data_IF_070260099879
#
_entry.id   IF_070260099879
#
_cell.length_a   1.000
_cell.length_b   1.000
_cell.length_c   1.000
_cell.angle_alpha   90.00
_cell.angle_beta   90.00
_cell.angle_gamma   90.00
#
_symmetry.space_group_name_H-M   'P 1'
#
loop_
_entity.id
_entity.type
_entity.pdbx_description
1 polymer ?
#
# COMPACT_ATOMS: atom_id res chain seq x y z
N UNK A 1 -43.48 -7.43 7.98
CA UNK A 1 -42.33 -8.23 8.20
C UNK A 1 -42.32 -9.37 7.22
N UNK A 2 -43.60 -10.06 7.25
CA UNK A 2 -43.77 -11.38 6.56
C UNK A 2 -43.10 -11.38 5.04
N UNK A 3 -43.16 -10.23 4.54
CA UNK A 3 -42.86 -10.32 2.93
C UNK A 3 -41.24 -10.44 2.62
N UNK A 4 -40.82 -9.86 3.56
CA UNK A 4 -39.04 -9.52 3.77
C UNK A 4 -38.73 -10.58 3.72
N UNK A 5 -38.84 -11.49 5.36
CA UNK A 5 -38.56 -13.11 5.40
C UNK A 5 -38.66 -13.21 4.51
N UNK A 6 -39.92 -13.62 3.27
CA UNK A 6 -40.28 -14.41 2.62
C UNK A 6 -39.28 -14.20 1.19
N UNK A 7 -38.89 -12.41 1.03
CA UNK A 7 -38.22 -12.52 -0.46
C UNK A 7 -36.22 -12.93 0.24
N UNK A 8 -36.30 -12.75 1.49
CA UNK A 8 -34.67 -13.16 1.82
C UNK A 8 -34.84 -14.99 1.63
N UNK A 9 -36.36 -15.30 2.23
CA UNK A 9 -36.07 -17.17 1.65
C UNK A 9 -35.64 -17.16 0.47
N UNK A 10 -36.64 -16.78 -0.40
CA UNK A 10 -36.95 -16.70 -2.28
C UNK A 10 -35.24 -16.86 -2.87
N UNK A 11 -33.97 -15.54 -1.82
CA UNK A 11 -32.73 -15.37 -2.34
C UNK A 11 -32.15 -16.92 -1.92
N UNK A 12 -32.30 -18.33 -0.98
CA UNK A 12 -31.74 -19.27 -0.82
C UNK A 12 -32.01 -20.01 -1.91
N UNK A 13 -33.30 -19.94 -2.94
CA UNK A 13 -33.55 -20.84 -3.99
C UNK A 13 -32.81 -21.47 -4.85
N UNK A 14 -32.57 -22.61 -5.48
CA UNK A 14 -31.77 -23.09 -6.42
C UNK A 14 -31.66 -22.57 -7.61
N UNK A 15 -32.93 -22.17 -8.06
CA UNK A 15 -33.11 -21.98 -9.42
C UNK A 15 -33.16 -20.26 -9.54
N UNK A 16 -32.08 -19.90 -10.47
CA UNK A 16 -31.36 -18.54 -10.64
C UNK A 16 -32.38 -17.18 -11.09
N UNK A 17 -33.38 -17.82 -11.80
CA UNK A 17 -33.97 -16.73 -11.97
C UNK A 17 -35.38 -16.39 -10.69
N UNK A 18 -35.70 -17.51 -9.72
CA UNK A 18 -36.25 -17.23 -8.32
C UNK A 18 -35.34 -16.30 -7.61
N UNK A 19 -34.12 -16.45 -7.33
CA UNK A 19 -32.93 -15.67 -6.71
C UNK A 19 -33.32 -14.20 -7.40
N UNK A 20 -33.22 -13.99 -8.26
CA UNK A 20 -33.17 -12.75 -9.04
C UNK A 20 -34.11 -12.19 -8.78
N UNK A 21 -35.05 -12.81 -9.01
CA UNK A 21 -36.56 -11.67 -8.63
C UNK A 21 -36.75 -11.47 -7.50
N UNK A 22 -36.45 -12.36 -6.69
CA UNK A 22 -36.38 -11.96 -4.80
C UNK A 22 -35.53 -10.80 -4.47
N UNK A 23 -34.22 -10.51 -5.12
CA UNK A 23 -33.28 -10.01 -5.07
C UNK A 23 -33.87 -8.40 -5.64
N UNK A 24 -34.10 -8.73 -6.87
CA UNK A 24 -35.26 -7.08 -7.15
C UNK A 24 -35.78 -6.77 -6.20
N UNK A 25 -37.06 -7.85 -5.90
CA UNK A 25 -38.10 -7.13 -4.82
C UNK A 25 -37.49 -6.58 -3.93
N UNK A 26 -36.41 -7.19 -3.34
CA UNK A 26 -35.66 -6.50 -1.79
C UNK A 26 -35.20 -4.99 -2.24
N UNK A 27 -34.67 -4.99 -3.70
CA UNK A 27 -34.44 -3.35 -4.29
C UNK A 27 -35.57 -2.68 -4.17
N UNK A 28 -36.51 -2.88 -4.59
CA UNK A 28 -37.70 -2.44 -4.98
C UNK A 28 -38.34 -1.94 -3.77
N UNK A 29 -38.19 -2.95 -2.27
CA UNK A 29 -38.81 -2.34 -1.45
C UNK A 29 -37.73 -1.81 -0.54
N UNK A 30 -36.14 -1.86 -0.91
CA UNK A 30 -35.44 -0.68 -0.26
C UNK A 30 -35.50 0.51 -0.36
N UNK A 31 -35.99 0.59 -1.74
CA UNK A 31 -35.93 2.11 -2.21
C UNK A 31 -37.32 2.97 -1.96
N UNK A 32 -38.10 2.20 -1.31
CA UNK A 32 -39.57 2.87 -0.82
C UNK A 32 -38.92 3.23 0.67
N UNK A 33 -37.85 2.62 1.49
CA UNK A 33 -37.97 3.28 2.30
C UNK A 33 -36.68 4.83 2.69
N UNK A 34 -37.67 5.37 2.65
CA UNK A 34 -36.89 6.72 1.76
C UNK A 34 -36.20 7.24 3.65
N UNK A 35 -36.77 6.83 4.39
CA UNK A 35 -37.00 7.18 5.89
C UNK A 35 -37.63 8.80 6.19
N UNK A 36 -38.57 9.39 5.37
CA UNK A 36 -39.22 10.42 5.20
C UNK A 36 -40.15 10.07 6.33
N UNK A 37 -41.17 9.04 6.73
CA UNK A 37 -42.05 8.68 7.57
C UNK A 37 -41.19 7.91 8.75
N UNK A 38 -41.19 8.37 10.11
CA UNK A 38 -40.55 7.94 11.40
C UNK A 38 -41.43 6.53 11.43
N UNK A 39 -43.21 5.86 10.81
CA UNK A 39 -43.14 4.92 10.65
C UNK A 39 -42.68 3.16 9.90
N UNK A 40 -41.72 3.89 8.53
CA UNK A 40 -40.99 3.03 7.89
C UNK A 40 -39.68 2.84 8.75
N UNK A 41 -39.04 3.79 9.56
CA UNK A 41 -38.09 3.46 10.02
C UNK A 41 -37.67 2.02 10.96
N UNK A 42 -38.72 1.06 11.10
CA UNK A 42 -38.33 0.35 12.09
C UNK A 42 -38.01 -0.70 11.60
N UNK A 43 -39.02 -0.99 10.11
CA UNK A 43 -38.77 -1.55 8.69
C UNK A 43 -37.60 -1.84 8.60
N UNK A 44 -36.75 -0.46 8.58
CA UNK A 44 -35.85 -0.36 7.43
C UNK A 44 -34.56 -1.03 8.38
N UNK A 45 -34.88 -1.00 9.93
CA UNK A 45 -33.61 -1.76 10.91
C UNK A 45 -33.76 -3.12 10.58
N UNK A 46 -35.50 -3.56 10.30
CA UNK A 46 -35.46 -4.97 10.37
C UNK A 46 -34.63 -5.87 9.28
N UNK A 47 -34.91 -4.87 7.75
CA UNK A 47 -34.13 -5.33 7.09
C UNK A 47 -33.09 -5.17 6.95
N UNK A 48 -32.00 -4.46 7.47
CA UNK A 48 -30.35 -4.56 7.35
C UNK A 48 -30.16 -5.08 8.44
N UNK A 49 -30.70 -5.57 9.40
CA UNK A 49 -30.02 -7.13 9.97
C UNK A 49 -30.38 -8.44 9.70
N UNK A 50 -31.48 -8.44 8.58
CA UNK A 50 -31.92 -9.06 8.13
C UNK A 50 -30.41 -9.67 6.57
N UNK A 51 -30.42 -8.67 6.00
CA UNK A 51 -30.04 -8.51 4.96
C UNK A 51 -28.10 -8.94 5.55
N UNK A 52 -27.55 -8.02 6.11
CA UNK A 52 -26.09 -8.09 6.93
C UNK A 52 -26.16 -9.72 7.81
N UNK A 53 -27.27 -9.75 8.58
CA UNK A 53 -27.47 -11.79 9.17
C UNK A 53 -27.28 -12.58 7.73
N UNK A 54 -27.92 -12.28 6.53
CA UNK A 54 -27.51 -13.24 5.32
C UNK A 54 -26.13 -13.22 5.03
N UNK A 55 -25.51 -12.35 4.70
CA UNK A 55 -24.15 -12.07 4.53
C UNK A 55 -22.99 -12.98 5.94
N UNK A 56 -23.30 -12.79 6.79
CA UNK A 56 -22.98 -13.92 8.04
C UNK A 56 -23.39 -15.17 7.96
N UNK A 57 -24.32 -15.51 7.68
CA UNK A 57 -24.85 -16.99 7.71
C UNK A 57 -23.92 -17.49 6.12
N UNK A 58 -24.02 -16.75 4.72
CA UNK A 58 -23.15 -17.16 3.73
C UNK A 58 -21.79 -17.59 4.15
N UNK A 59 -20.92 -16.40 5.46
CA UNK A 59 -19.49 -16.21 5.70
C UNK A 59 -19.72 -17.92 6.29
N UNK A 60 -20.07 -18.17 7.34
CA UNK A 60 -20.08 -19.27 7.88
C UNK A 60 -20.29 -20.75 7.42
N UNK A 61 -20.71 -20.65 5.71
CA UNK A 61 -20.72 -21.92 5.05
C UNK A 61 -19.57 -22.12 4.25
N UNK A 62 -18.65 -20.85 4.53
CA UNK A 62 -17.22 -21.08 3.75
C UNK A 62 -16.15 -22.18 4.26
N UNK A 63 -16.05 -22.94 3.37
CA UNK A 63 -14.80 -24.25 3.83
C UNK A 63 -13.71 -23.11 3.84
N UNK A 64 -13.26 -22.88 5.41
CA UNK A 64 -12.15 -22.30 5.55
C UNK A 64 -10.74 -23.12 5.22
N UNK A 65 -11.16 -23.98 5.95
CA UNK A 65 -9.94 -25.58 5.96
C UNK A 65 -9.70 -25.79 4.39
N UNK A 66 -10.68 -25.64 3.11
CA UNK A 66 -10.34 -25.77 1.84
C UNK A 66 -9.97 -24.71 1.03
N UNK A 67 -10.38 -23.31 1.31
CA UNK A 67 -9.67 -22.09 0.35
C UNK A 67 -8.48 -21.95 0.04
N UNK A 68 -8.47 -21.52 -0.73
CA UNK A 68 -6.81 -21.35 -1.23
C UNK A 68 -6.91 -19.30 -1.44
N UNK A 69 -6.11 -18.89 -0.44
CA UNK A 69 -5.24 -17.56 -0.35
C UNK A 69 -5.19 -16.95 -1.71
N UNK A 70 -4.18 -17.82 -2.31
CA UNK A 70 -3.85 -17.01 -4.06
C UNK A 70 -5.28 -16.78 -4.69
N UNK A 71 -6.27 -18.01 -4.97
CA UNK A 71 -7.27 -17.73 -5.34
C UNK A 71 -8.11 -16.52 -4.98
N UNK A 72 -8.54 -16.71 -3.63
CA UNK A 72 -9.01 -15.34 -3.12
C UNK A 72 -8.44 -13.81 -3.74
N UNK A 73 -7.31 -13.55 -3.14
CA UNK A 73 -6.19 -12.82 -3.90
C UNK A 73 -6.69 -12.13 -4.89
N UNK A 74 -7.09 -13.07 -5.82
CA UNK A 74 -7.45 -12.94 -7.22
C UNK A 74 -8.78 -13.07 -7.37
N UNK A 75 -9.91 -13.29 -6.54
CA UNK A 75 -11.29 -13.49 -7.17
C UNK A 75 -11.78 -12.00 -7.49
N UNK A 76 -12.52 -12.51 -9.08
CA UNK A 76 -13.05 -12.03 -9.80
C UNK A 76 -14.24 -10.99 -9.43
N UNK A 77 -14.71 -9.83 -9.68
CA UNK A 77 -15.98 -9.37 -9.50
C UNK A 77 -17.44 -10.12 -10.14
N UNK A 78 -17.92 -10.44 -8.95
CA UNK A 78 -18.94 -11.12 -9.17
C UNK A 78 -20.29 -10.93 -9.07
N UNK A 79 -21.08 -10.68 -10.21
CA UNK A 79 -22.38 -9.51 -10.65
C UNK A 79 -23.17 -10.58 -9.54
N UNK A 80 -24.37 -10.01 -9.05
CA UNK A 80 -25.15 -10.76 -7.74
C UNK A 80 -26.22 -10.69 -8.72
N UNK A 81 -26.52 -10.70 -10.47
CA UNK A 81 -26.77 -10.80 -10.95
C UNK A 81 -26.75 -11.79 -12.16
N UNK A 82 -25.46 -13.07 -11.99
CA UNK A 82 -24.83 -13.67 -12.44
C UNK A 82 -26.19 -15.23 -12.67
N UNK A 83 -25.67 -15.78 -13.45
CA UNK A 83 -27.13 -16.94 -13.73
C UNK A 83 -25.99 -18.23 -13.23
N UNK A 84 -24.99 -18.09 -12.71
CA UNK A 84 -23.82 -19.08 -12.79
C UNK A 84 -24.49 -20.17 -11.44
N UNK A 85 -24.49 -21.19 -11.34
CA UNK A 85 -24.86 -22.16 -10.40
C UNK A 85 -23.61 -22.15 -9.02
N UNK A 86 -24.27 -21.34 -7.95
CA UNK A 86 -23.14 -20.79 -7.32
C UNK A 86 -22.95 -21.53 -5.96
N UNK A 87 -21.88 -22.26 -5.62
CA UNK A 87 -21.06 -23.11 -4.66
C UNK A 87 -21.03 -21.57 -3.67
N UNK A 88 -20.09 -22.04 -2.74
CA UNK A 88 -20.22 -20.97 -1.21
C UNK A 88 -19.01 -19.85 -1.44
N UNK A 89 -18.48 -19.79 -2.17
CA UNK A 89 -17.92 -18.42 -2.24
C UNK A 89 -18.30 -17.32 -3.39
N UNK A 90 -18.87 -17.78 -4.36
CA UNK A 90 -19.88 -17.32 -5.56
C UNK A 90 -20.90 -16.95 -4.65
N UNK A 91 -21.95 -17.65 -3.87
CA UNK A 91 -22.83 -17.15 -3.59
C UNK A 91 -22.56 -16.12 -2.12
N UNK A 92 -21.34 -16.19 -1.63
CA UNK A 92 -20.90 -15.23 -0.21
C UNK A 92 -20.81 -14.12 -1.40
N UNK A 93 -19.72 -14.07 -2.24
CA UNK A 93 -19.48 -13.16 -3.36
C UNK A 93 -20.47 -12.02 -4.32
N UNK A 94 -21.35 -12.98 -4.62
CA UNK A 94 -22.44 -12.16 -5.15
C UNK A 94 -23.31 -11.80 -4.48
N UNK A 95 -23.49 -12.28 -3.25
CA UNK A 95 -24.23 -11.19 -2.19
C UNK A 95 -23.58 -10.27 -1.66
N UNK A 96 -22.18 -9.94 -1.44
CA UNK A 96 -21.36 -9.16 -0.93
C UNK A 96 -22.07 -8.21 -1.63
N UNK A 97 -21.56 -8.54 -3.58
CA UNK A 97 -21.96 -7.76 -4.24
C UNK A 97 -23.22 -6.97 -4.57
N UNK A 98 -24.47 -7.60 -4.26
CA UNK A 98 -25.65 -7.34 -4.48
C UNK A 98 -25.95 -6.18 -3.21
N UNK A 99 -25.03 -6.37 -1.78
CA UNK A 99 -25.51 -5.39 -0.50
C UNK A 99 -24.42 -4.17 -1.31
N UNK A 100 -23.50 -4.26 -1.50
CA UNK A 100 -22.50 -2.93 -1.89
C UNK A 100 -23.72 -2.50 -3.31
N UNK A 101 -23.93 -2.75 -4.01
CA UNK A 101 -25.33 -2.35 -5.08
C UNK A 101 -26.66 -1.48 -4.58
N UNK A 102 -27.27 -2.39 -3.57
CA UNK A 102 -28.09 -1.83 -2.85
C UNK A 102 -27.94 -0.78 -1.77
N UNK A 103 -26.73 -0.89 -1.66
CA UNK A 103 -26.38 0.73 -0.43
C UNK A 103 -25.85 1.88 -1.90
N UNK A 104 -25.46 1.40 -2.79
CA UNK A 104 -25.30 2.80 -3.69
C UNK A 104 -26.27 3.31 -4.09
N UNK A 105 -27.50 2.47 -4.13
CA UNK A 105 -28.90 2.77 -5.05
C UNK A 105 -30.34 3.34 -4.12
N UNK A 106 -29.96 2.69 -2.68
CA UNK A 106 -31.04 2.99 -1.61
C UNK A 106 -30.89 4.05 -0.67
N UNK A 107 -32.28 4.64 -0.76
CA UNK A 107 -31.83 5.99 0.36
C UNK A 107 -30.81 5.77 1.49
N UNK A 108 -30.02 7.44 1.58
CA UNK A 108 -29.20 7.37 2.46
C UNK A 108 -29.42 6.53 3.99
N UNK A 109 -30.48 6.84 4.59
CA UNK A 109 -30.73 6.89 6.22
C UNK A 109 -30.72 4.95 5.99
N UNK A 110 -31.46 4.22 4.59
CA UNK A 110 -31.04 2.46 4.63
C UNK A 110 -29.76 2.07 4.58
N UNK A 111 -29.23 2.94 3.33
CA UNK A 111 -28.18 2.78 3.18
C UNK A 111 -26.95 2.46 4.78
N UNK A 112 -26.29 3.57 5.39
CA UNK A 112 -26.11 3.56 6.73
C UNK A 112 -26.83 2.48 7.64
N UNK A 113 -27.91 1.94 7.58
CA UNK A 113 -28.25 1.32 8.39
C UNK A 113 -27.70 -0.06 8.33
N UNK A 114 -27.80 -0.76 6.87
CA UNK A 114 -27.55 -1.76 6.03
C UNK A 114 -25.95 -1.83 6.46
N UNK A 115 -25.00 -0.98 6.05
CA UNK A 115 -23.64 -0.71 6.15
C UNK A 115 -23.23 -1.18 7.69
N UNK A 116 -23.69 -0.51 8.61
CA UNK A 116 -23.78 -0.53 10.30
C UNK A 116 -23.80 -1.98 10.48
N UNK A 117 -25.25 -2.24 10.21
CA UNK A 117 -25.48 -3.95 9.90
C UNK A 117 -24.73 -4.57 9.88
N UNK A 118 -23.78 -4.68 8.86
CA UNK A 118 -22.79 -5.43 7.59
C UNK A 118 -21.76 -5.14 9.16
N UNK A 119 -21.03 -3.96 9.40
CA UNK A 119 -20.31 -3.49 10.44
C UNK A 119 -20.16 -4.50 11.01
N UNK A 120 -21.24 -4.67 12.62
CA UNK A 120 -21.84 -5.36 13.53
C UNK A 120 -21.19 -6.96 13.19
N UNK A 121 -22.25 -7.39 12.20
CA UNK A 121 -22.86 -8.42 12.23
C UNK A 121 -21.32 -9.40 11.03
N UNK A 122 -20.90 -8.60 10.56
CA UNK A 122 -19.96 -9.13 9.64
C UNK A 122 -18.46 -9.06 10.04
N UNK A 123 -18.34 -8.03 10.04
CA UNK A 123 -16.63 -7.29 10.50
C UNK A 123 -16.76 -7.56 12.00
N UNK A 124 -17.48 -7.19 12.68
CA UNK A 124 -16.90 -7.50 14.20
C UNK A 124 -16.97 -8.64 15.04
N UNK A 125 -18.62 -9.07 14.85
CA UNK A 125 -19.12 -10.38 14.95
C UNK A 125 -18.17 -11.87 14.48
N UNK A 126 -18.19 -11.56 13.71
CA UNK A 126 -17.39 -13.22 12.40
C UNK A 126 -15.89 -12.31 12.09
N UNK A 127 -15.55 -11.68 11.29
CA UNK A 127 -14.03 -11.47 10.81
C UNK A 127 -13.09 -11.06 11.70
N UNK A 128 -13.70 -10.13 12.89
CA UNK A 128 -12.51 -9.67 14.06
C UNK A 128 -12.00 -10.97 14.68
N UNK A 129 -12.51 -11.99 15.00
CA UNK A 129 -11.96 -13.13 16.09
C UNK A 129 -11.42 -14.04 15.02
N UNK A 130 -11.54 -13.83 13.92
CA UNK A 130 -11.26 -14.89 13.12
C UNK A 130 -9.61 -14.23 12.51
N UNK A 131 -9.22 -12.64 12.48
CA UNK A 131 -8.23 -12.00 12.47
C UNK A 131 -7.35 -11.92 13.70
N UNK A 132 -7.58 -12.23 15.16
CA UNK A 132 -7.45 -12.81 15.80
C UNK A 132 -6.64 -14.04 16.52
N UNK A 133 -7.00 -15.05 15.40
CA UNK A 133 -7.33 -16.15 15.45
C UNK A 133 -5.84 -16.95 15.97
N UNK A 134 -5.36 -17.66 16.74
CA UNK A 134 -4.17 -18.04 16.79
C UNK A 134 -3.58 -19.40 15.68
N UNK A 135 -4.81 -19.30 14.52
CA UNK A 135 -4.38 -20.63 13.74
C UNK A 135 -4.13 -19.97 12.57
N UNK A 136 -2.62 -20.12 11.92
CA UNK A 136 -2.33 -19.42 10.41
C UNK A 136 -3.06 -19.23 9.27
N UNK A 137 -3.90 -20.52 9.35
CA UNK A 137 -4.59 -20.85 8.21
C UNK A 137 -5.67 -19.75 8.37
N UNK A 138 -6.33 -19.97 9.44
CA UNK A 138 -7.94 -19.07 9.71
C UNK A 138 -7.25 -17.52 9.50
N UNK A 139 -6.35 -17.44 10.29
CA UNK A 139 -5.53 -15.45 9.91
C UNK A 139 -5.44 -15.46 8.04
N UNK A 140 -4.75 -16.49 7.25
CA UNK A 140 -4.92 -15.77 6.39
C UNK A 140 -5.67 -15.96 5.43
N UNK A 141 -6.62 -16.67 5.27
CA UNK A 141 -7.61 -16.71 4.48
C UNK A 141 -8.83 -15.62 4.83
N UNK A 142 -8.85 -15.32 5.82
CA UNK A 142 -9.94 -13.99 6.52
C UNK A 142 -9.24 -12.65 6.25
N UNK A 143 -7.89 -12.67 6.04
CA UNK A 143 -6.79 -12.16 5.58
C UNK A 143 -7.62 -11.74 4.18
N UNK A 144 -7.02 -12.62 3.88
CA UNK A 144 -7.70 -13.08 2.00
C UNK A 144 -9.13 -12.49 1.66
N UNK A 145 -9.72 -12.90 2.64
CA UNK A 145 -11.06 -12.00 2.68
C UNK A 145 -11.64 -11.08 2.45
N UNK A 146 -10.80 -10.36 3.48
CA UNK A 146 -10.97 -9.02 3.69
C UNK A 146 -10.56 -8.07 2.48
N UNK A 147 -9.20 -8.44 2.35
CA UNK A 147 -8.25 -8.11 0.67
C UNK A 147 -9.23 -7.98 -0.50
N UNK A 148 -9.83 -9.07 -0.67
CA UNK A 148 -10.94 -9.32 -1.69
C UNK A 148 -12.12 -8.34 -1.59
N UNK A 149 -12.85 -8.50 -0.48
CA UNK A 149 -13.73 -7.82 -0.10
C UNK A 149 -13.60 -6.04 -0.30
N UNK A 150 -12.40 -5.47 0.27
CA UNK A 150 -11.60 -4.11 0.27
C UNK A 150 -11.35 -3.91 -1.36
N UNK A 151 -11.17 -4.64 -1.96
CA UNK A 151 -10.69 -4.57 -3.47
C UNK A 151 -12.16 -4.31 -4.22
N UNK A 152 -13.29 -5.45 -3.71
CA UNK A 152 -14.17 -5.28 -4.62
C UNK A 152 -15.29 -4.35 -4.27
N UNK A 153 -15.23 -3.45 -3.27
CA UNK A 153 -16.37 -3.13 -2.90
C UNK A 153 -16.19 -0.99 -2.94
N UNK A 154 -17.45 -0.85 -4.22
CA UNK A 154 -17.80 0.47 -4.65
C UNK A 154 -18.36 1.58 -4.08
N UNK A 155 -19.21 1.17 -2.87
CA UNK A 155 -20.37 2.19 -2.27
C UNK A 155 -19.43 2.27 -0.96
N UNK A 156 -19.54 3.83 -0.70
CA UNK A 156 -18.74 4.66 0.00
C UNK A 156 -19.33 4.18 1.77
N UNK A 157 -20.71 3.55 1.66
CA UNK A 157 -21.27 3.48 3.31
C UNK A 157 -20.69 2.29 3.21
N UNK A 158 -20.24 1.07 2.04
CA UNK A 158 -19.54 -0.02 2.92
C UNK A 158 -18.07 0.27 3.29
N UNK A 159 -17.64 0.92 1.86
CA UNK A 159 -16.15 1.51 2.55
C UNK A 159 -15.91 2.32 3.97
N UNK A 160 -16.90 3.02 3.91
CA UNK A 160 -16.62 3.88 5.58
C UNK A 160 -16.37 2.85 6.48
N UNK A 161 -17.39 1.77 7.03
CA UNK A 161 -17.57 0.85 7.33
C UNK A 161 -16.38 0.04 7.59
N UNK A 162 -15.72 -0.38 6.06
CA UNK A 162 -14.87 -1.37 6.66
C UNK A 162 -13.17 -0.68 6.96
N UNK A 163 -12.96 0.50 6.20
CA UNK A 163 -12.22 1.55 6.79
C UNK A 163 -12.13 1.82 8.37
N UNK A 164 -13.48 2.04 9.08
CA UNK A 164 -13.13 2.24 10.76
C UNK A 164 -13.19 0.75 11.17
N UNK A 165 -13.79 -0.14 10.55
CA UNK A 165 -12.80 -1.32 10.93
C UNK A 165 -11.77 -1.58 11.27
N UNK A 166 -10.92 -1.72 10.03
CA UNK A 166 -9.55 -1.57 9.49
C UNK A 166 -8.65 -0.81 10.46
N UNK A 167 -9.05 0.65 10.85
CA UNK A 167 -7.94 1.91 11.10
C UNK A 167 -8.32 2.04 12.58
N UNK A 168 -9.76 1.97 13.17
CA UNK A 168 -10.49 2.53 14.35
C UNK A 168 -10.41 1.32 15.17
N UNK A 169 -10.26 -0.03 15.25
CA UNK A 169 -10.78 -0.96 15.85
C UNK A 169 -9.57 -1.30 16.39
N UNK A 170 -9.43 -1.19 17.65
CA UNK A 170 -8.27 -1.41 18.78
C UNK A 170 -7.52 -2.31 18.47
N UNK A 171 -6.07 -1.85 18.68
CA UNK A 171 -5.32 -3.06 17.84
C UNK A 171 -4.90 -4.00 16.65
N UNK A 172 -6.25 -3.94 16.00
CA UNK A 172 -6.35 -4.68 14.77
C UNK A 172 -5.44 -3.95 13.90
N UNK A 173 -5.21 -2.42 13.56
CA UNK A 173 -4.34 -1.94 12.76
C UNK A 173 -2.82 -2.57 12.76
N UNK A 174 -2.81 -2.45 13.96
CA UNK A 174 -1.21 -2.64 14.45
C UNK A 174 -0.69 -4.30 14.34
N UNK A 175 -1.79 -5.20 14.41
CA UNK A 175 -1.55 -6.62 14.15
C UNK A 175 -1.62 -6.81 12.59
N UNK A 176 -2.34 -6.61 12.16
CA UNK A 176 -2.11 -6.43 10.71
C UNK A 176 -0.78 -5.71 9.64
N UNK A 177 -0.61 -4.48 10.90
CA UNK A 177 0.66 -4.11 10.22
C UNK A 177 2.01 -4.59 10.26
N UNK A 178 1.85 -5.92 11.40
CA UNK A 178 3.10 -6.56 12.26
C UNK A 178 2.85 -7.96 11.24
N UNK A 179 1.56 -8.30 10.63
CA UNK A 179 1.39 -9.32 9.86
C UNK A 179 2.04 -9.00 8.81
N UNK A 180 2.48 -7.85 8.18
CA UNK A 180 3.15 -7.55 7.03
C UNK A 180 4.84 -8.27 7.16
N UNK A 181 5.40 -8.42 8.15
CA UNK A 181 6.37 -9.06 8.92
C UNK A 181 6.57 -10.52 9.68
N UNK A 182 5.37 -11.42 9.26
CA UNK A 182 4.95 -12.88 10.00
C UNK A 182 6.13 -13.56 9.38
N UNK A 183 6.20 -14.91 10.15
CA UNK A 183 7.18 -15.60 9.60
C UNK A 183 6.58 -16.36 8.35
N UNK A 184 5.33 -16.42 8.29
CA UNK A 184 4.39 -17.30 7.34
C UNK A 184 4.57 -16.40 5.72
N UNK A 185 5.72 -16.13 4.96
CA UNK A 185 5.69 -15.47 3.90
C UNK A 185 3.98 -15.07 3.14
N UNK A 186 3.10 -15.82 3.63
CA UNK A 186 1.80 -16.25 2.98
C UNK A 186 1.19 -14.93 3.12
N UNK A 187 1.35 -14.92 4.87
CA UNK A 187 0.47 -14.30 6.04
C UNK A 187 1.18 -12.95 5.48
N UNK A 188 2.44 -12.90 5.29
CA UNK A 188 2.83 -11.34 4.86
C UNK A 188 2.20 -11.20 3.78
N UNK A 189 2.39 -11.72 2.99
CA UNK A 189 2.13 -11.29 1.29
C UNK A 189 0.47 -11.02 1.28
N UNK A 190 -0.24 -11.47 1.91
CA UNK A 190 -1.99 -11.31 2.28
C UNK A 190 -2.37 -9.76 2.82
N UNK A 191 -1.54 -9.74 3.78
CA UNK A 191 -1.09 -8.50 4.61
C UNK A 191 -0.77 -7.10 3.96
N UNK A 192 0.02 -7.56 3.10
CA UNK A 192 0.70 -6.32 2.06
C UNK A 192 0.07 -6.40 0.93
N UNK A 193 -1.21 -6.97 0.31
CA UNK A 193 -1.46 -7.02 -0.74
C UNK A 193 -3.02 -5.97 -0.08
N UNK A 194 -3.61 -6.58 1.08
CA UNK A 194 -4.49 -5.74 1.60
C UNK A 194 -3.99 -4.53 2.00
N UNK A 195 -2.83 -4.22 2.60
CA UNK A 195 -2.46 -2.68 2.71
C UNK A 195 -2.76 -1.81 1.07
N UNK A 196 -2.33 -2.71 -0.08
CA UNK A 196 -2.37 -2.07 -1.64
C UNK A 196 -3.28 -1.83 -1.82
N UNK A 197 -4.30 -2.55 -1.35
CA UNK A 197 -6.23 -2.65 -1.90
C UNK A 197 -6.16 -0.92 -1.10
N UNK A 198 -6.20 -1.42 0.41
CA UNK A 198 -6.45 0.13 1.13
C UNK A 198 -6.25 1.35 0.50
N UNK A 199 -4.65 1.25 -0.27
CA UNK A 199 -4.07 2.94 -0.90
C UNK A 199 -4.71 2.74 -2.05
N UNK A 200 -5.11 2.10 -3.04
CA UNK A 200 -6.11 1.91 -3.90
C UNK A 200 -7.81 2.80 -3.92
N UNK A 201 -8.09 2.93 -2.32
CA UNK A 201 -9.15 3.53 -2.48
C UNK A 201 -9.54 4.80 -1.65
N UNK A 202 -10.59 5.54 -2.54
CA UNK A 202 -10.55 6.96 -2.49
C UNK A 202 -11.03 8.08 -0.87
N UNK A 203 -10.10 6.86 -0.04
CA UNK A 203 -10.45 7.27 1.36
C UNK A 203 -9.32 7.70 2.30
N UNK A 204 -9.56 9.33 2.27
CA UNK A 204 -8.75 10.07 2.75
C UNK A 204 -7.86 9.27 4.10
N UNK A 205 -8.72 8.85 4.88
CA UNK A 205 -8.02 8.50 6.60
C UNK A 205 -7.33 7.53 6.38
N UNK A 206 -7.13 6.81 5.11
CA UNK A 206 -6.09 5.36 4.84
C UNK A 206 -4.74 6.10 5.08
N UNK A 207 -4.29 7.41 4.37
CA UNK A 207 -2.92 7.64 4.36
C UNK A 207 -2.91 8.23 5.24
N UNK A 208 -3.62 8.92 6.05
CA UNK A 208 -3.89 10.18 7.07
C UNK A 208 -3.27 8.84 8.17
N UNK A 209 -3.69 8.23 8.80
CA UNK A 209 -3.80 7.14 9.99
C UNK A 209 -2.67 6.31 9.65
N UNK A 210 -2.15 5.63 8.18
CA UNK A 210 -1.26 4.74 7.96
C UNK A 210 0.22 5.46 7.63
N UNK A 211 0.38 7.06 7.41
CA UNK A 211 1.31 7.52 6.85
C UNK A 211 1.76 9.00 7.12
N UNK A 212 0.72 9.75 7.15
CA UNK A 212 0.90 11.03 7.24
C UNK A 212 0.82 12.23 8.57
N UNK A 213 0.07 11.02 9.72
CA UNK A 213 0.05 11.34 10.75
C UNK A 213 1.45 11.01 12.05
N UNK A 214 2.11 10.33 11.03
CA UNK A 214 3.90 10.28 11.35
C UNK A 214 4.66 11.62 11.15
N UNK A 215 4.71 11.55 10.08
CA UNK A 215 5.10 12.68 9.31
C UNK A 215 4.96 13.65 9.33
N UNK A 216 3.58 14.21 9.62
CA UNK A 216 3.09 15.74 10.03
C UNK A 216 4.23 16.55 10.65
N UNK A 217 4.97 16.13 11.89
CA UNK A 217 5.47 17.15 13.01
C UNK A 217 7.16 17.22 11.83
N UNK A 218 7.98 16.34 10.88
CA UNK A 218 8.67 16.81 10.56
C UNK A 218 10.02 16.07 11.67
N UNK A 219 10.20 15.69 12.40
CA UNK A 219 10.80 15.40 13.51
C UNK A 219 12.03 14.79 13.10
N UNK A 220 11.93 13.86 11.73
CA UNK A 220 13.02 12.95 11.16
C UNK A 220 13.85 14.07 10.46
N UNK A 221 13.68 15.38 10.66
CA UNK A 221 15.09 16.13 9.98
C UNK A 221 16.10 16.53 11.22
N UNK A 222 17.70 16.49 11.13
CA UNK A 222 18.36 17.33 11.66
C UNK A 222 18.07 18.73 12.45
N UNK A 223 18.31 19.35 13.42
CA UNK A 223 18.36 20.49 13.70
C UNK A 223 19.59 21.13 13.41
N UNK A 224 18.73 21.99 12.53
CA UNK A 224 20.13 23.13 12.03
C UNK A 224 21.07 23.58 13.07
N UNK A 225 22.17 23.39 13.56
CA UNK A 225 23.12 23.48 14.68
C UNK A 225 23.50 24.99 14.64
N UNK A 226 22.02 25.95 15.32
CA UNK A 226 22.40 27.14 15.35
C UNK A 226 23.82 27.80 15.64
N UNK A 227 25.26 28.34 14.84
CA UNK A 227 26.56 28.89 15.28
C UNK A 227 27.50 28.40 16.53
N UNK A 228 27.61 27.39 16.17
CA UNK A 228 28.93 27.06 16.68
C UNK A 228 30.22 26.77 15.77
N UNK A 229 30.58 27.54 14.95
CA UNK A 229 31.86 27.95 14.28
C UNK A 229 32.75 28.86 14.90
N UNK A 230 33.59 29.19 15.27
CA UNK A 230 34.79 29.28 15.68
C UNK A 230 34.89 31.07 15.87
N UNK A 231 34.76 31.18 17.51
CA UNK A 231 35.32 32.27 18.05
C UNK A 231 36.89 31.83 18.62
N UNK A 232 37.46 31.01 17.95
CA UNK A 232 38.77 30.49 18.08
C UNK A 232 39.66 32.16 17.36
N UNK A 233 40.15 33.29 18.63
CA UNK A 233 41.30 33.75 18.79
C UNK A 233 42.38 33.63 17.47
N UNK A 234 41.91 35.34 16.58
CA UNK A 234 42.94 35.64 15.62
C UNK A 234 44.66 35.25 16.25
N UNK A 235 45.62 34.80 16.05
CA UNK A 235 46.90 35.15 16.40
C UNK A 235 47.18 35.20 15.49
N UNK A 236 47.66 35.63 14.30
CA UNK A 236 49.01 36.20 13.49
C UNK A 236 49.99 35.30 13.37
N UNK A 237 50.71 35.22 11.82
CA UNK A 237 51.96 35.31 11.00
C UNK A 237 52.13 33.43 10.38
N UNK A 238 52.49 33.42 9.10
CA UNK A 238 53.39 32.78 8.71
C UNK A 238 53.00 31.37 8.42
N UNK A 239 52.46 30.61 7.69
CA UNK A 239 53.40 29.85 6.54
C UNK A 239 52.80 29.33 5.15
N UNK A 240 53.75 29.15 4.25
CA UNK A 240 53.44 29.28 3.00
C UNK A 240 53.37 27.70 2.29
N UNK A 241 53.03 27.81 1.47
CA UNK A 241 52.96 26.27 0.23
C UNK A 241 52.17 25.08 1.12
N UNK A 242 51.23 24.35 0.39
CA UNK A 242 50.63 23.05 -0.07
C UNK A 242 49.96 23.36 -1.16
N UNK A 243 50.10 22.99 -2.54
CA UNK A 243 49.41 22.42 -3.42
C UNK A 243 47.47 22.02 -3.14
N UNK A 244 47.10 22.57 -4.04
CA UNK A 244 45.39 23.04 -4.41
C UNK A 244 45.28 21.38 -5.52
N UNK A 245 44.53 21.01 -5.00
CA UNK A 245 44.33 19.54 -5.66
C UNK A 245 43.15 20.00 -6.91
N UNK A 246 43.19 20.11 -7.84
CA UNK A 246 42.39 20.69 -8.85
C UNK A 246 40.57 20.05 -8.98
N UNK A 247 40.43 19.36 -8.35
CA UNK A 247 39.14 18.25 -7.97
C UNK A 247 37.87 19.26 -7.12
N UNK A 248 38.38 19.70 -5.89
CA UNK A 248 37.51 20.64 -5.46
C UNK A 248 37.85 22.08 -5.21
N UNK A 249 37.87 23.07 -6.01
CA UNK A 249 37.80 24.49 -5.77
C UNK A 249 36.90 25.17 -6.10
N UNK A 250 36.21 26.24 -5.51
CA UNK A 250 34.92 27.07 -5.53
C UNK A 250 33.31 26.24 -6.04
N UNK A 251 32.55 26.69 -4.58
CA UNK A 251 32.50 27.85 -4.11
C UNK A 251 31.46 27.42 -2.86
N UNK A 252 31.81 27.92 -1.65
CA UNK A 252 30.82 28.12 -0.25
C UNK A 252 30.03 29.32 -0.67
N UNK A 253 28.99 28.91 -1.19
CA UNK A 253 28.03 29.88 -0.64
C UNK A 253 26.89 29.65 -0.05
N UNK A 254 27.30 30.80 1.01
CA UNK A 254 26.37 30.96 2.46
C UNK A 254 25.39 31.45 1.88
N UNK A 255 24.54 30.73 1.57
CA UNK A 255 23.06 31.03 1.36
C UNK A 255 21.95 29.51 1.83
N UNK A 256 21.14 29.64 1.88
CA UNK A 256 19.40 28.85 1.93
C UNK A 256 20.09 27.70 0.88
N UNK A 257 20.25 26.47 1.55
CA UNK A 257 20.82 25.14 0.68
C UNK A 257 19.83 25.13 -1.05
N UNK A 258 20.68 25.52 -1.80
CA UNK A 258 20.21 25.40 -2.85
C UNK A 258 19.27 24.13 -3.54
N UNK A 259 18.32 24.77 -3.63
CA UNK A 259 16.89 23.54 -4.16
C UNK A 259 17.44 22.63 -4.95
N UNK A 260 18.22 20.78 -4.96
CA UNK A 260 18.39 20.18 -5.56
C UNK A 260 17.41 20.15 -7.13
N UNK A 261 17.78 20.21 -7.85
CA UNK A 261 16.97 19.94 -9.34
C UNK A 261 16.73 19.26 -9.32
N UNK A 262 15.25 18.55 -9.91
CA UNK A 262 14.54 17.06 -9.96
C UNK A 262 15.24 16.29 -10.44
N UNK A 263 15.96 16.68 -11.76
CA UNK A 263 17.47 15.76 -12.91
C UNK A 263 18.26 15.67 -11.39
N UNK A 264 18.67 15.92 -10.61
CA UNK A 264 19.43 15.15 -9.41
C UNK A 264 18.99 14.16 -8.80
N UNK A 265 17.40 14.51 -8.50
CA UNK A 265 16.88 13.42 -7.89
C UNK A 265 16.38 12.15 -8.55
N UNK A 266 16.22 12.48 -9.68
CA UNK A 266 16.08 11.29 -10.77
C UNK A 266 17.57 10.12 -10.84
N UNK A 267 18.46 10.93 -11.43
CA UNK A 267 20.27 10.95 -10.99
C UNK A 267 20.84 10.16 -10.27
N UNK A 268 19.79 10.50 -8.59
CA UNK A 268 20.40 9.44 -7.45
C UNK A 268 19.71 8.52 -7.45
N UNK A 269 18.51 7.91 -8.09
CA UNK A 269 18.05 6.52 -8.01
C UNK A 269 18.84 5.98 -9.24
N UNK A 270 19.24 6.52 -10.57
CA UNK A 270 19.23 5.86 -11.46
C UNK A 270 20.64 5.23 -11.22
N UNK A 271 21.23 6.16 -10.67
CA UNK A 271 22.84 6.22 -10.24
C UNK A 271 22.96 4.97 -9.18
N UNK A 272 21.67 4.67 -8.25
CA UNK A 272 22.56 4.10 -7.03
C UNK A 272 22.34 2.41 -7.23
N UNK A 273 21.87 2.04 -8.08
CA UNK A 273 22.51 0.38 -8.38
C UNK A 273 23.83 0.58 -9.19
N UNK A 274 24.59 -0.13 -8.82
CA UNK A 274 26.45 0.08 -9.23
C UNK A 274 26.07 -1.15 -10.52
N UNK A 275 27.00 -0.63 -11.57
CA UNK A 275 26.92 -1.05 -12.85
C UNK A 275 27.06 -2.22 -12.86
N UNK A 276 27.78 -3.17 -12.37
CA UNK A 276 28.46 -4.28 -11.72
C UNK A 276 26.84 -5.46 -11.86
N UNK A 277 26.03 -4.95 -11.18
CA UNK A 277 24.65 -5.77 -10.58
C UNK A 277 23.35 -5.17 -11.80
N UNK A 278 23.74 -4.00 -13.01
CA UNK A 278 23.09 -3.83 -13.54
C UNK A 278 22.89 -4.96 -14.81
N UNK A 279 21.53 -5.55 -15.57
CA UNK A 279 21.41 -6.64 -16.39
C UNK A 279 20.62 -6.21 -17.09
N UNK A 280 19.63 -5.22 -17.01
CA UNK A 280 18.46 -5.07 -17.82
C UNK A 280 18.53 -4.81 -19.29
N UNK A 281 19.98 -4.17 -19.51
CA UNK A 281 20.82 -3.72 -20.65
C UNK A 281 20.99 -5.33 -21.42
N UNK A 282 21.21 -6.15 -20.89
CA UNK A 282 21.38 -7.71 -21.40
C UNK A 282 20.01 -8.22 -22.26
N UNK A 283 19.03 -8.11 -22.20
CA UNK A 283 18.08 -8.49 -22.75
C UNK A 283 17.41 -7.16 -23.70
N UNK A 284 17.53 -6.17 -24.21
CA UNK A 284 17.19 -5.36 -25.48
C UNK A 284 15.85 -5.94 -25.00
N UNK A 285 15.36 -5.62 -24.01
CA UNK A 285 14.11 -5.60 -23.82
C UNK A 285 13.25 -3.97 -23.03
N UNK A 286 13.05 -3.31 -23.71
CA UNK A 286 11.94 -2.11 -23.42
C UNK A 286 13.13 -0.64 -22.74
N UNK A 287 13.01 0.05 -23.31
CA UNK A 287 13.96 1.57 -23.35
C UNK A 287 12.95 1.93 -21.77
N UNK A 288 13.35 2.71 -21.06
CA UNK A 288 13.45 3.69 -19.84
C UNK A 288 11.83 4.27 -19.95
N UNK A 289 11.50 4.38 -21.24
CA UNK A 289 10.30 4.84 -21.72
C UNK A 289 9.03 4.23 -20.92
N UNK A 290 9.36 2.53 -20.75
CA UNK A 290 8.00 1.79 -20.08
C UNK A 290 8.37 2.25 -18.90
N UNK A 291 8.95 2.52 -18.47
CA UNK A 291 8.85 2.97 -16.80
C UNK A 291 8.29 4.33 -16.87
N UNK A 292 8.24 5.16 -17.31
CA UNK A 292 7.69 6.36 -16.89
C UNK A 292 6.35 6.59 -17.81
N UNK A 293 5.93 5.96 -19.13
CA UNK A 293 4.58 5.60 -19.04
C UNK A 293 3.78 4.48 -17.86
N UNK A 294 4.19 3.70 -16.83
CA UNK A 294 3.70 2.60 -15.89
C UNK A 294 3.89 4.24 -14.86
N UNK A 295 5.09 4.53 -15.04
CA UNK A 295 4.47 6.01 -13.61
C UNK A 295 4.00 6.86 -13.51
N UNK A 296 3.74 7.27 -14.82
CA UNK A 296 2.45 8.49 -15.47
C UNK A 296 1.00 7.78 -15.08
N UNK A 297 0.51 6.31 -15.26
CA UNK A 297 -0.35 5.82 -15.30
C UNK A 297 -0.53 5.67 -13.54
N UNK A 298 0.31 5.03 -12.40
CA UNK A 298 0.30 5.15 -11.43
C UNK A 298 0.17 6.54 -10.50
N UNK A 299 0.68 7.51 -11.30
CA UNK A 299 0.88 8.70 -10.35
C UNK A 299 -0.68 9.80 -10.72
N UNK A 300 -1.08 9.08 -12.25
CA UNK A 300 -2.27 9.75 -12.51
C UNK A 300 -3.78 9.27 -11.92
N UNK A 301 -3.65 8.07 -11.61
CA UNK A 301 -4.33 7.04 -10.65
C UNK A 301 -4.37 7.57 -8.95
N UNK A 302 -3.35 7.93 -8.76
CA UNK A 302 -2.81 8.27 -7.38
C UNK A 302 -3.58 9.61 -7.35
N UNK A 303 -3.18 10.24 -8.36
CA UNK A 303 -4.23 11.92 -8.02
C UNK A 303 -5.14 11.72 -8.19
N UNK A 304 -6.04 10.88 -9.22
CA UNK A 304 -7.47 11.02 -9.08
C UNK A 304 -8.30 10.29 -8.16
N UNK A 305 -7.44 9.95 -7.11
CA UNK A 305 -7.73 9.14 -5.76
C UNK A 305 -8.02 10.41 -5.02
N UNK A 306 -7.12 11.16 -4.91
CA UNK A 306 -6.64 12.23 -3.84
C UNK A 306 -7.35 13.67 -3.73
N UNK A 307 -7.65 14.13 -5.41
CA UNK A 307 -8.41 15.06 -5.76
C UNK A 307 -9.11 15.97 -4.75
N UNK A 308 -9.99 15.06 -4.24
CA UNK A 308 -10.92 15.44 -3.76
C UNK A 308 -10.53 15.65 -1.92
N UNK A 309 -8.75 15.55 -1.55
CA UNK A 309 -8.73 15.37 -0.16
C UNK A 309 -8.04 16.46 0.13
N UNK A 310 -7.94 17.57 -0.59
CA UNK A 310 -7.63 19.18 0.02
C UNK A 310 -6.41 19.03 0.32
N UNK A 311 -5.16 18.56 -0.02
CA UNK A 311 -3.79 18.47 0.24
C UNK A 311 -3.19 19.78 0.32
N UNK A 312 -2.59 20.02 1.51
CA UNK A 312 -1.26 21.18 1.75
C UNK A 312 -0.62 21.58 0.60
N UNK A 313 -1.00 22.44 -0.02
CA UNK A 313 0.37 22.28 -1.49
C UNK A 313 2.25 23.11 -0.69
N UNK A 314 1.97 23.01 0.61
CA UNK A 314 3.45 23.48 0.73
C UNK A 314 3.97 22.16 2.24
N UNK A 315 5.15 22.27 2.38
CA UNK A 315 5.53 21.51 3.73
C UNK A 315 5.18 21.82 5.16
N UNK A 316 4.37 21.65 5.90
CA UNK A 316 4.24 21.99 7.06
C UNK A 316 5.95 22.72 7.57
N UNK A 317 5.81 23.57 8.52
CA UNK A 317 6.97 24.19 9.39
C UNK A 317 7.52 23.11 9.87
N UNK A 318 8.43 22.91 10.30
CA UNK A 318 9.27 21.62 11.27
C UNK A 318 8.75 21.68 12.63
N UNK A 319 7.91 21.38 13.46
CA UNK A 319 7.91 21.56 15.12
C UNK A 319 8.81 21.42 15.39
N UNK A 320 9.57 22.25 15.69
CA UNK A 320 10.49 22.33 17.39
C UNK A 320 9.81 21.51 18.66
N UNK A 321 9.24 20.73 18.92
CA UNK A 321 9.12 20.31 19.77
C UNK A 321 10.25 20.52 21.59
N UNK A 322 10.14 22.16 21.71
CA UNK A 322 10.70 22.18 22.95
C UNK A 322 10.73 21.42 23.84
N UNK A 323 11.17 20.54 24.60
CA UNK A 323 11.34 19.62 25.64
C UNK A 323 10.73 18.45 25.62
N UNK A 324 10.74 17.66 24.49
CA UNK A 324 10.48 16.50 24.15
C UNK A 324 11.46 15.44 23.37
N UNK A 325 12.85 15.24 24.26
CA UNK A 325 13.44 13.85 23.75
C UNK A 325 12.41 12.72 23.00
N UNK A 326 11.38 12.89 22.29
CA UNK A 326 10.81 11.73 21.71
C UNK A 326 11.63 11.03 20.34
N UNK A 327 12.51 9.92 20.27
CA UNK A 327 12.71 9.57 19.22
C UNK A 327 11.54 9.84 17.64
N UNK A 328 12.12 10.02 16.80
CA UNK A 328 11.21 9.94 15.46
C UNK A 328 10.65 8.53 15.73
N UNK A 329 9.57 8.79 15.39
CA UNK A 329 8.89 7.14 14.32
C UNK A 329 8.21 7.34 13.16
N UNK A 330 8.56 6.56 12.35
CA UNK A 330 7.86 6.50 11.23
C UNK A 330 7.10 5.99 11.21
N UNK A 331 6.10 5.43 11.67
CA UNK A 331 4.74 4.98 11.65
C UNK A 331 5.05 3.65 11.63
N UNK A 332 4.35 2.78 11.95
CA UNK A 332 4.15 1.06 11.87
C UNK A 332 4.11 0.18 10.43
N UNK A 333 3.45 1.31 9.56
CA UNK A 333 3.51 0.75 8.24
C UNK A 333 4.97 1.26 7.63
N UNK A 334 5.62 2.26 7.46
CA UNK A 334 6.68 2.44 7.34
C UNK A 334 7.81 1.73 7.51
N UNK A 335 7.81 1.77 8.64
CA UNK A 335 8.78 0.64 9.76
C UNK A 335 8.72 -0.42 9.08
N UNK A 336 8.04 -1.22 9.13
CA UNK A 336 7.84 -3.22 8.41
C UNK A 336 8.24 -2.61 6.84
N UNK A 337 7.98 -2.30 5.84
CA UNK A 337 8.03 -1.37 4.53
C UNK A 337 9.80 -1.65 4.29
N UNK A 338 10.15 -0.86 5.12
CA UNK A 338 11.13 -0.43 5.55
C UNK A 338 12.52 -1.28 5.91
N UNK A 339 12.29 -2.26 7.22
CA UNK A 339 12.99 -3.46 7.49
C UNK A 339 12.70 -4.27 6.38
N UNK A 340 11.18 -5.02 5.79
CA UNK A 340 11.51 -5.28 4.87
C UNK A 340 12.25 -5.09 3.56
N UNK A 341 12.06 -4.32 3.43
CA UNK A 341 13.46 -3.52 2.01
C UNK A 341 15.06 -3.55 2.49
N UNK A 342 14.99 -3.86 3.88
CA UNK A 342 15.90 -4.03 4.49
C UNK A 342 16.97 -5.27 3.94
N UNK A 343 15.97 -6.37 4.24
CA UNK A 343 15.79 -7.76 3.91
C UNK A 343 15.77 -8.62 2.43
N UNK A 344 15.61 -7.30 1.41
CA UNK A 344 15.24 -7.75 0.02
C UNK A 344 16.15 -8.52 -0.29
N UNK A 345 17.46 -8.84 -0.35
CA UNK A 345 18.43 -9.87 -0.89
C UNK A 345 18.12 -11.35 -0.22
N UNK A 346 17.36 -11.67 1.02
CA UNK A 346 16.85 -12.84 1.58
C UNK A 346 15.46 -13.12 1.57
N UNK A 347 14.10 -11.98 0.87
CA UNK A 347 12.83 -12.56 0.51
C UNK A 347 12.32 -13.28 -0.50
N UNK A 348 11.53 -13.92 -0.32
CA UNK A 348 10.79 -14.65 -1.68
C UNK A 348 10.55 -13.58 -2.47
N UNK A 349 11.01 -13.78 -3.75
CA UNK A 349 10.51 -12.90 -5.14
C UNK A 349 9.08 -12.25 -5.01
N UNK A 350 8.19 -13.24 -4.91
CA UNK A 350 6.61 -12.46 -4.97
C UNK A 350 6.18 -11.44 -3.68
N UNK A 351 6.99 -11.59 -2.69
CA UNK A 351 6.85 -10.73 -1.91
C UNK A 351 7.43 -9.51 -2.14
N UNK A 352 9.06 -9.53 -2.86
CA UNK A 352 9.30 -8.66 -2.96
C UNK A 352 8.55 -7.52 -3.86
N UNK A 353 8.08 -8.26 -4.79
CA UNK A 353 7.34 -7.85 -5.48
C UNK A 353 6.41 -6.39 -5.47
N UNK A 354 5.61 -7.16 -4.00
CA UNK A 354 4.52 -6.71 -3.60
C UNK A 354 4.84 -5.58 -2.86
N UNK A 355 6.28 -5.69 -2.03
CA UNK A 355 6.49 -4.91 -1.33
C UNK A 355 7.10 -3.49 -1.97
N UNK A 356 8.00 -3.89 -3.34
CA UNK A 356 7.90 -2.50 -3.87
C UNK A 356 6.88 -1.73 -4.79
N UNK A 357 5.50 -2.60 -5.12
CA UNK A 357 4.51 -2.27 -5.72
C UNK A 357 3.72 -1.27 -4.45
N UNK A 358 4.06 -1.25 -3.05
CA UNK A 358 3.30 -0.79 -2.05
C UNK A 358 3.91 0.71 -2.13
N UNK A 359 5.74 0.61 -1.66
CA UNK A 359 6.38 1.78 -1.64
C UNK A 359 6.42 2.58 -3.14
N UNK A 360 6.24 2.18 -4.20
CA UNK A 360 5.82 2.78 -5.37
C UNK A 360 4.40 3.79 -5.36
N UNK A 361 3.41 3.21 -5.07
CA UNK A 361 2.06 3.75 -5.17
C UNK A 361 2.20 4.71 -3.71
N UNK A 362 2.78 4.50 -2.74
CA UNK A 362 2.78 5.30 -2.01
C UNK A 362 3.48 6.68 -2.13
N UNK A 363 4.89 6.44 -2.99
CA UNK A 363 5.95 7.18 -3.40
C UNK A 363 5.08 8.11 -4.16
N UNK A 364 4.05 7.59 -5.69
CA UNK A 364 3.13 8.50 -6.37
C UNK A 364 1.83 9.35 -6.23
N UNK A 365 1.54 8.93 -4.93
CA UNK A 365 0.78 10.33 -4.35
C UNK A 365 1.33 11.65 -4.36
N UNK A 366 0.54 12.54 -4.57
CA UNK A 366 1.24 13.60 -4.83
C UNK A 366 1.15 14.59 -3.27
N UNK A 367 1.94 14.62 -2.68
CA UNK A 367 1.79 14.92 -1.07
C UNK A 367 3.15 15.72 -0.77
N UNK A 368 3.64 16.87 -0.26
CA UNK A 368 4.88 17.40 -0.31
C UNK A 368 5.66 16.48 1.21
N UNK A 369 4.88 16.22 2.02
CA UNK A 369 5.69 14.94 3.01
C UNK A 369 6.10 13.83 2.57
N UNK A 370 5.19 12.97 1.55
CA UNK A 370 5.97 11.93 1.09
C UNK A 370 6.88 11.79 -0.27
N UNK A 371 7.12 13.37 -1.05
CA UNK A 371 7.65 13.88 -1.56
C UNK A 371 9.06 13.99 -0.81
N UNK A 372 8.96 14.75 0.17
CA UNK A 372 10.37 14.65 0.97
C UNK A 372 10.72 13.32 1.58
N UNK A 373 9.94 12.30 1.95
CA UNK A 373 10.48 11.21 2.95
C UNK A 373 10.72 9.98 2.26
N UNK A 374 9.58 10.15 0.70
CA UNK A 374 10.37 8.75 0.45
C UNK A 374 11.07 9.06 -1.17
N UNK A 375 10.90 10.24 -1.54
CA UNK A 375 11.51 10.50 -2.98
C UNK A 375 12.73 11.64 -2.59
N UNK A 376 13.26 12.26 -1.85
CA UNK A 376 14.05 13.20 -1.70
C UNK A 376 15.46 12.95 -1.24
N UNK A 377 16.38 12.51 -1.76
CA UNK A 377 17.58 11.97 -1.52
C UNK A 377 18.43 12.41 -0.61
N UNK A 378 18.24 14.27 -0.42
CA UNK A 378 19.00 14.81 0.08
C UNK A 378 18.19 15.43 1.68
N UNK A 379 17.44 14.64 2.10
CA UNK A 379 17.15 15.16 3.40
C UNK A 379 18.22 14.68 4.33
N UNK A 380 18.20 15.67 4.83
CA UNK A 380 19.17 15.70 6.05
C UNK A 380 18.51 15.13 7.12
N UNK A 381 18.51 13.52 7.84
CA UNK A 381 18.10 13.09 8.58
C UNK A 381 18.38 12.82 10.21
N UNK A 382 17.52 13.32 10.93
CA UNK A 382 18.22 13.40 12.53
C UNK A 382 19.01 12.27 12.96
N UNK A 383 19.98 11.77 13.49
CA UNK A 383 20.35 10.83 14.12
C UNK A 383 19.39 9.26 14.19
N UNK A 384 19.89 8.42 14.00
CA UNK A 384 18.81 7.18 13.60
C UNK A 384 17.59 6.88 12.58
N UNK A 385 17.65 8.02 12.19
CA UNK A 385 16.22 8.09 11.92
C UNK A 385 16.55 7.59 10.41
N UNK A 386 15.62 7.33 9.48
CA UNK A 386 15.62 6.20 7.90
C UNK A 386 14.76 7.32 6.97
N UNK A 387 15.09 7.06 5.62
CA UNK A 387 14.44 7.48 4.51
C UNK A 387 14.48 6.19 3.62
N UNK A 388 13.63 6.41 2.94
CA UNK A 388 13.31 4.96 1.64
C UNK A 388 14.80 5.01 1.04
N UNK A 389 15.68 6.94 0.82
CA UNK A 389 16.89 6.39 -0.08
C UNK A 389 17.96 5.68 0.58
N UNK A 390 18.32 6.35 2.29
CA UNK A 390 19.06 6.01 3.15
C UNK A 390 19.04 4.38 3.25
N UNK A 391 17.61 3.87 3.58
CA UNK A 391 17.56 2.60 3.43
C UNK A 391 17.35 1.51 2.16
N UNK A 392 17.64 2.37 0.92
CA UNK A 392 18.79 2.10 -0.33
C UNK A 392 19.73 2.17 -0.51
N UNK A 393 20.64 3.36 -0.06
CA UNK A 393 22.13 3.15 0.13
C UNK A 393 22.60 2.03 1.23
N UNK A 394 21.90 1.74 1.92
CA UNK A 394 23.06 0.75 3.26
C UNK A 394 22.56 -0.53 2.54
N UNK A 395 21.27 -1.17 1.88
CA UNK A 395 21.19 -1.97 1.06
C UNK A 395 22.05 -2.43 -0.64
N UNK A 396 22.26 -1.32 -0.82
CA UNK A 396 23.51 -1.44 -2.19
C UNK A 396 24.76 -1.70 -1.00
N UNK A 397 25.26 -1.31 -0.12
CA UNK A 397 26.41 -1.27 0.08
C UNK A 397 26.44 -2.85 0.31
N UNK A 398 25.56 -3.30 1.02
CA UNK A 398 25.28 -4.93 1.28
C UNK A 398 25.54 -5.57 -0.17
N UNK A 399 24.69 -5.25 -0.96
CA UNK A 399 25.07 -5.98 -2.60
C UNK A 399 26.50 -5.77 -2.82
N UNK A 400 27.29 -4.47 -2.69
CA UNK A 400 28.51 -4.59 -2.68
C UNK A 400 29.55 -5.62 -1.97
N UNK A 401 29.18 -6.20 -1.06
CA UNK A 401 29.89 -6.96 -0.19
C UNK A 401 29.33 -8.36 -0.50
N UNK A 402 28.00 -8.66 -0.65
CA UNK A 402 27.47 -9.96 -0.98
C UNK A 402 27.95 -10.51 -2.57
N UNK A 403 28.04 -9.74 -3.24
CA UNK A 403 28.38 -10.27 -4.87
C UNK A 403 29.58 -10.28 -4.96
N UNK A 404 30.56 -10.21 -4.34
CA UNK A 404 31.89 -10.74 -4.37
C UNK A 404 32.14 -11.92 -3.93
N UNK A 405 30.90 -12.92 -3.40
CA UNK A 405 30.92 -14.58 -3.19
C UNK A 405 30.61 -15.29 -4.81
N UNK A 406 29.71 -14.20 -5.62
CA UNK A 406 29.18 -14.45 -6.88
C UNK A 406 30.41 -15.05 -7.83
N UNK A 407 29.98 -15.74 -8.85
CA UNK A 407 31.21 -15.96 -9.84
C UNK A 407 30.44 -15.78 -11.02
N UNK A 408 30.42 -15.71 -12.07
CA UNK A 408 30.13 -14.95 -13.33
C UNK A 408 28.79 -14.37 -13.13
N UNK A 409 28.77 -13.49 -12.11
CA UNK A 409 27.29 -12.59 -11.69
C UNK A 409 27.02 -12.62 -13.33
N UNK A 410 27.16 -11.38 -14.18
CA UNK A 410 26.28 -11.16 -15.13
C UNK A 410 25.54 -12.17 -15.78
N UNK A 411 26.45 -12.94 -15.91
CA UNK A 411 25.69 -14.22 -16.48
C UNK A 411 24.44 -14.99 -15.87
N UNK A 412 24.49 -15.13 -14.41
CA UNK A 412 24.07 -15.38 -13.23
C UNK A 412 22.43 -14.91 -13.63
N UNK A 413 22.66 -13.33 -13.55
CA UNK A 413 21.98 -12.48 -13.28
C UNK A 413 20.84 -12.30 -14.63
N UNK A 414 21.66 -12.47 -15.58
CA UNK A 414 21.06 -12.57 -17.14
C UNK A 414 19.87 -13.78 -16.61
N UNK A 415 20.62 -15.04 -16.99
CA UNK A 415 19.80 -16.47 -17.07
C UNK A 415 18.78 -16.63 -15.76
N UNK A 416 18.37 -15.60 -14.54
CA UNK A 416 18.17 -15.27 -13.67
C UNK A 416 16.59 -14.52 -14.35
N UNK A 417 17.17 -13.66 -14.73
CA UNK A 417 15.58 -12.52 -15.67
C UNK A 417 15.48 -13.50 -16.39
N UNK A 418 15.98 -14.46 -17.36
CA UNK A 418 15.02 -14.93 -18.30
C UNK A 418 14.58 -15.81 -17.91
N UNK A 419 14.71 -16.48 -16.38
CA UNK A 419 13.79 -17.47 -15.86
C UNK A 419 12.56 -16.66 -15.16
N UNK A 420 12.91 -15.38 -14.51
CA UNK A 420 11.79 -15.01 -14.33
C UNK A 420 10.55 -14.39 -15.46
N UNK A 421 11.03 -13.96 -16.33
CA UNK A 421 10.28 -13.98 -17.91
C UNK A 421 10.06 -15.27 -18.48
N UNK A 422 10.12 -16.45 -17.86
CA UNK A 422 9.56 -17.77 -18.39
C UNK A 422 10.60 -18.49 -19.70
N UNK A 423 11.39 -17.73 -19.88
CA UNK A 423 11.97 -17.81 -20.96
C UNK A 423 12.87 -19.23 -20.99
N UNK A 424 13.76 -19.61 -19.50
CA UNK A 424 14.33 -20.52 -19.21
C UNK A 424 13.94 -21.26 -18.44
N UNK A 425 14.03 -22.61 -18.32
CA UNK A 425 13.96 -23.76 -17.28
C UNK A 425 15.20 -23.80 -16.16
N UNK A 426 16.02 -23.38 -16.08
CA UNK A 426 17.30 -23.87 -15.40
C UNK A 426 17.05 -23.27 -13.65
N UNK A 427 16.77 -23.79 -13.06
CA UNK A 427 16.29 -24.07 -11.80
C UNK A 427 17.37 -24.58 -10.44
N UNK A 428 18.46 -24.58 -11.21
CA UNK A 428 19.86 -24.90 -10.02
C UNK A 428 20.71 -23.57 -10.11
N UNK A 429 20.47 -22.38 -10.04
CA UNK A 429 21.47 -21.21 -9.82
C UNK A 429 21.84 -21.34 -8.22
N UNK A 430 22.60 -21.42 -7.67
CA UNK A 430 23.37 -21.03 -6.28
C UNK A 430 23.25 -19.33 -6.31
N UNK A 431 22.53 -18.70 -5.48
CA UNK A 431 22.43 -17.82 -4.76
C UNK A 431 21.39 -17.01 -5.41
N UNK A 432 20.13 -17.89 -5.93
CA UNK A 432 18.68 -17.44 -6.66
C UNK A 432 18.01 -16.19 -5.54
N UNK A 433 18.05 -16.59 -4.61
CA UNK A 433 17.39 -15.23 -3.96
C UNK A 433 17.73 -14.17 -3.77
N UNK A 434 19.03 -14.38 -3.72
CA UNK A 434 20.16 -12.65 -3.87
C UNK A 434 20.14 -12.05 -5.29
N UNK A 435 20.06 -12.77 -6.59
CA UNK A 435 20.13 -12.15 -7.56
C UNK A 435 18.66 -11.97 -8.20
N UNK A 436 17.45 -12.88 -7.29
CA UNK A 436 16.46 -12.27 -7.84
C UNK A 436 15.71 -10.76 -7.08
N UNK A 437 16.99 -10.79 -5.92
CA UNK A 437 16.69 -9.23 -5.16
C UNK A 437 17.45 -8.48 -5.64
N UNK A 438 18.75 -8.77 -6.15
CA UNK A 438 19.41 -7.70 -7.19
C UNK A 438 18.22 -7.51 -8.20
N UNK A 439 17.73 -8.27 -9.02
CA UNK A 439 16.98 -7.29 -10.13
C UNK A 439 16.03 -6.74 -9.77
N UNK A 440 15.11 -7.12 -8.77
CA UNK A 440 14.04 -6.28 -7.95
C UNK A 440 14.47 -5.06 -8.03
N UNK A 441 15.96 -5.17 -6.97
CA UNK A 441 16.35 -3.67 -6.37
C UNK A 441 16.85 -2.55 -8.17
N UNK A 442 17.24 -3.66 -8.89
CA UNK A 442 17.47 -2.61 -10.24
C UNK A 442 16.17 -2.04 -10.99
N UNK A 443 14.87 -2.86 -10.89
CA UNK A 443 13.76 -2.29 -11.88
C UNK A 443 13.14 -1.45 -10.49
N UNK A 444 12.91 -1.09 -9.17
CA UNK A 444 12.59 -0.91 -8.35
C UNK A 444 13.28 0.82 -8.55
N UNK A 445 14.38 0.67 -8.29
CA UNK A 445 14.91 2.26 -8.49
C UNK A 445 14.79 2.75 -9.87
N UNK A 446 14.84 2.38 -11.11
CA UNK A 446 14.11 2.53 -12.26
C UNK A 446 12.68 2.84 -11.83
N UNK A 447 11.87 2.72 -11.26
CA UNK A 447 10.25 3.18 -11.32
C UNK A 447 10.55 3.96 -10.37
N UNK A 448 10.90 4.19 -8.87
CA UNK A 448 11.03 5.37 -8.46
C UNK A 448 11.88 6.71 -8.83
N UNK A 449 12.67 6.58 -9.81
CA UNK A 449 13.56 7.39 -10.64
C UNK A 449 12.25 8.30 -12.04
N UNK A 450 11.22 7.04 -12.04
CA UNK A 450 10.73 7.67 -13.22
C UNK A 450 9.34 8.13 -12.69
N UNK A 451 8.83 7.44 -11.32
CA UNK A 451 7.62 8.26 -10.35
C UNK A 451 8.24 9.78 -10.43
N UNK A 452 9.65 10.32 -9.76
CA UNK A 452 9.62 11.18 -9.43
C UNK A 452 9.76 12.38 -10.57
N UNK A 453 10.22 11.63 -12.03
CA UNK A 453 10.14 12.20 -13.36
C UNK A 453 9.14 12.71 -13.58
N UNK A 454 7.80 11.88 -13.46
CA UNK A 454 7.04 12.72 -13.71
C UNK A 454 5.97 13.41 -12.82
N UNK A 455 6.50 13.21 -11.60
CA UNK A 455 5.92 14.16 -10.54
C UNK A 455 6.53 15.30 -10.77
N UNK A 456 7.40 15.88 -11.45
CA UNK A 456 7.93 16.77 -11.70
C UNK A 456 7.10 18.01 -12.29
N UNK A 457 6.51 18.90 -11.06
CA UNK A 457 5.32 20.32 -11.84
C UNK A 457 6.23 20.15 -13.04
N UNK A 458 5.44 20.59 -14.06
CA UNK A 458 5.64 21.14 -15.45
C UNK A 458 5.13 22.38 -15.12
N UNK A 459 6.00 23.14 -14.59
CA UNK A 459 6.86 24.38 -14.00
C UNK A 459 6.82 25.28 -15.80
N UNK A 460 5.94 25.81 -15.94
CA UNK A 460 6.07 26.96 -16.41
C UNK A 460 7.33 27.37 -17.93
N UNK A 461 6.27 27.28 -18.64
CA UNK A 461 7.36 28.06 -20.07
C UNK A 461 6.52 29.42 -19.97
#
# INVERSE_FOLDING_TARGET
SGILWALLQLTKSQRASVRQKASDGLLLLAGLLDGSSGELLPAGVSLAELLAGRLQELHHLLPLDQLDAAELQKWPCTSWRSEVEPDHMISFFTWFDFLDHLTCEAPQVLSVQVSQSVHQRWLMDTLHPQLLHTCEKVVLISTSMLCATIRLVQSSFLMDQMVHFLLRTPSLMQLLLRHCNHISDQISMASMCLVDEMLQKPHRDILDMLVLSFLQNRSYLSTPVDGQEDKQLETDEDSQDLDEDPFFSDGFSDGPPAQSSNEDVVNSFLCLVPIQVRSAHLLQEGGYESYVHDAHTLVTQCHALSLPWEWPQTLPCPTCLSGQDADFFEGDLLKVLFDRLGCILEQPYELNLQLTAVLSRLSAFNHPLLDEYLLNPYVHLAPGCKSLFSVLIRVMAEVMQRIQQVSNLSEQLLDTRRHLLGVSQHTGLEHLTLLKGLIILEEFCKELAAIAFVKKPLNQD
#
